data_IF_903290743669
#
_entry.id   IF_903290743669
#
_cell.length_a   1.000
_cell.length_b   1.000
_cell.length_c   1.000
_cell.angle_alpha   90.00
_cell.angle_beta   90.00
_cell.angle_gamma   90.00
#
_symmetry.space_group_name_H-M   'P 1'
#
loop_
_entity.id
_entity.type
_entity.pdbx_description
1 polymer ?
#
# COMPACT_ATOMS: atom_id res chain seq x y z
N UNK A 1 -22.13 9.91 22.66
CA UNK A 1 -21.28 9.07 21.61
C UNK A 1 -21.34 9.82 20.13
N UNK A 2 -20.29 10.09 19.82
CA UNK A 2 -20.49 10.75 17.90
C UNK A 2 -19.77 10.51 17.62
N UNK A 3 -20.28 9.29 16.26
CA UNK A 3 -19.25 8.17 15.29
C UNK A 3 -18.86 8.89 14.32
N UNK A 4 -17.82 9.64 14.26
CA UNK A 4 -17.07 9.88 13.22
C UNK A 4 -17.13 9.04 12.34
N UNK A 5 -18.03 8.84 11.05
CA UNK A 5 -17.53 7.82 10.16
C UNK A 5 -16.53 8.52 9.11
N UNK A 6 -15.53 8.29 9.46
CA UNK A 6 -14.36 8.49 8.79
C UNK A 6 -13.84 7.20 7.84
N UNK A 7 -14.89 7.04 6.43
CA UNK A 7 -14.95 6.15 5.78
C UNK A 7 -15.03 7.01 4.45
N UNK A 8 -14.32 6.93 3.68
CA UNK A 8 -14.75 7.29 1.78
C UNK A 8 -14.72 8.87 1.85
N UNK A 9 -13.71 9.57 2.30
CA UNK A 9 -13.06 10.79 1.76
C UNK A 9 -12.21 11.02 1.26
N UNK A 10 -11.51 10.44 1.83
CA UNK A 10 -9.73 10.92 1.27
C UNK A 10 -9.58 10.09 0.06
N UNK A 11 -10.07 9.38 -0.60
CA UNK A 11 -10.24 8.49 -2.34
C UNK A 11 -10.53 9.88 -2.97
N UNK A 12 -11.45 10.83 -2.60
CA UNK A 12 -11.76 11.52 -3.79
C UNK A 12 -10.78 13.02 -3.72
N UNK A 13 -10.50 13.20 -2.67
CA UNK A 13 -8.92 13.95 -2.60
C UNK A 13 -8.16 14.15 -3.07
N UNK A 14 -7.61 12.88 -2.98
CA UNK A 14 -6.13 12.12 -3.53
C UNK A 14 -6.34 12.07 -5.24
N UNK A 15 -7.87 11.49 -5.64
CA UNK A 15 -8.51 11.65 -7.02
C UNK A 15 -8.07 13.18 -7.88
N UNK A 16 -8.75 13.85 -7.24
CA UNK A 16 -9.13 15.02 -7.36
C UNK A 16 -7.64 16.35 -7.72
N UNK A 17 -6.73 16.11 -6.73
CA UNK A 17 -5.29 16.81 -6.81
C UNK A 17 -4.70 16.27 -8.17
N UNK A 18 -5.17 14.60 -8.43
CA UNK A 18 -4.41 14.57 -9.42
C UNK A 18 -4.54 15.34 -11.58
N UNK A 19 -5.72 15.49 -10.98
CA UNK A 19 -6.89 16.03 -12.61
C UNK A 19 -6.30 17.11 -13.18
N UNK A 20 -5.46 17.86 -12.48
CA UNK A 20 -4.15 18.87 -12.89
C UNK A 20 -2.81 18.79 -13.32
N UNK A 21 -2.93 18.88 -14.48
CA UNK A 21 -1.75 18.93 -15.15
C UNK A 21 -0.42 17.36 -15.51
N UNK A 22 -1.18 16.50 -16.35
CA UNK A 22 -0.31 15.97 -17.05
C UNK A 22 0.31 14.33 -16.28
N UNK A 23 -0.68 13.37 -15.75
CA UNK A 23 0.23 12.10 -15.23
C UNK A 23 1.00 11.56 -15.95
N UNK A 24 2.12 11.70 -14.99
CA UNK A 24 2.81 10.40 -15.92
C UNK A 24 3.11 9.37 -16.19
N UNK A 25 3.27 8.48 -16.77
CA UNK A 25 3.33 6.94 -16.62
C UNK A 25 4.02 6.80 -15.41
N UNK A 26 5.19 7.69 -14.75
CA UNK A 26 5.66 7.00 -13.85
C UNK A 26 4.48 6.97 -12.27
N UNK A 27 3.73 8.34 -12.13
CA UNK A 27 2.71 8.28 -11.32
C UNK A 27 2.00 7.31 -11.00
N UNK A 28 1.29 7.33 -12.23
CA UNK A 28 0.33 5.72 -12.83
C UNK A 28 0.91 4.83 -12.29
N UNK A 29 2.08 4.39 -12.93
CA UNK A 29 2.96 3.06 -12.21
C UNK A 29 3.28 2.86 -10.43
N UNK A 30 3.30 4.11 -9.95
CA UNK A 30 3.84 4.01 -8.67
C UNK A 30 2.51 3.89 -7.70
N UNK A 31 1.16 4.54 -8.40
CA UNK A 31 -0.31 3.86 -8.17
C UNK A 31 -0.77 2.72 -7.66
N UNK A 32 -0.27 1.87 -9.11
CA UNK A 32 -0.76 0.57 -9.87
C UNK A 32 -0.05 -0.31 -8.77
N UNK A 33 1.45 0.21 -8.56
CA UNK A 33 2.03 -0.56 -7.53
C UNK A 33 1.69 -0.31 -5.91
N UNK A 34 1.35 0.86 -5.42
CA UNK A 34 0.68 0.92 -4.15
C UNK A 34 -1.17 0.04 -4.19
N UNK A 35 -1.68 -0.09 -5.45
CA UNK A 35 -2.46 -0.61 -5.13
C UNK A 35 -2.16 -2.34 -5.11
N UNK A 36 -1.41 -2.74 -5.80
CA UNK A 36 -1.11 -4.14 -5.86
C UNK A 36 -0.68 -4.83 -4.50
N UNK A 37 0.32 -3.96 -3.47
CA UNK A 37 0.52 -3.94 -2.60
C UNK A 37 -0.27 -4.13 -1.39
N UNK A 38 -0.71 -3.37 -1.43
CA UNK A 38 -2.55 -2.87 -0.29
C UNK A 38 -3.16 -4.51 -0.25
N UNK A 39 -3.71 -4.96 -2.07
CA UNK A 39 -4.27 -5.60 -2.28
C UNK A 39 -3.90 -7.12 -2.07
N UNK A 40 -2.85 -7.57 -1.53
CA UNK A 40 -1.93 -8.73 -0.84
C UNK A 40 -3.23 -8.81 0.06
N UNK A 41 -3.50 -10.00 0.14
CA UNK A 41 -4.15 -11.25 0.90
C UNK A 41 -3.09 -11.09 2.40
N UNK A 42 -3.65 -11.22 3.35
CA UNK A 42 -2.87 -10.73 4.61
C UNK A 42 -2.00 -12.54 5.26
N UNK A 43 -2.72 -13.72 4.60
CA UNK A 43 -2.01 -15.14 4.40
C UNK A 43 -1.09 -15.31 3.55
N UNK A 44 -1.27 -14.14 2.38
CA UNK A 44 0.32 -13.99 1.32
C UNK A 44 1.02 -13.60 1.83
N UNK A 45 0.85 -12.32 2.75
CA UNK A 45 1.81 -11.33 3.00
C UNK A 45 2.90 -11.57 2.72
N UNK A 46 3.82 -12.09 3.34
CA UNK A 46 5.64 -12.18 3.07
C UNK A 46 6.26 -13.33 2.03
N UNK A 47 4.85 -13.20 1.02
CA UNK A 47 5.53 -14.12 0.03
C UNK A 47 5.24 -13.15 -1.06
N UNK A 48 4.16 -12.51 -1.32
CA UNK A 48 3.47 -11.40 -2.20
C UNK A 48 4.07 -10.21 -2.38
N UNK A 49 4.95 -9.82 -1.24
CA UNK A 49 4.98 -8.47 -1.15
C UNK A 49 6.71 -8.77 -2.08
N UNK A 50 7.45 -9.43 -1.18
CA UNK A 50 8.64 -9.44 -2.39
C UNK A 50 8.50 -9.66 -3.87
N UNK A 51 8.05 -10.64 -4.03
CA UNK A 51 6.94 -10.58 -5.63
C UNK A 51 7.21 -9.65 -6.46
N UNK A 52 6.16 -8.96 -5.80
CA UNK A 52 5.41 -7.66 -6.01
C UNK A 52 6.39 -6.65 -6.08
N UNK A 53 7.06 -6.51 -4.97
CA UNK A 53 8.24 -5.66 -5.28
C UNK A 53 9.51 -5.62 -6.48
N UNK A 54 9.81 -6.70 -6.64
CA UNK A 54 10.88 -7.63 -7.65
C UNK A 54 10.16 -7.02 -9.02
N UNK A 55 9.18 -7.40 -8.69
CA UNK A 55 8.01 -7.17 -10.34
C UNK A 55 8.69 -5.77 -11.02
N UNK A 56 8.11 -4.67 -9.95
CA UNK A 56 8.13 -3.25 -10.11
C UNK A 56 9.98 -2.90 -10.10
N UNK A 57 10.97 -3.34 -9.40
CA UNK A 57 11.99 -3.31 -9.59
C UNK A 57 12.86 -3.91 -10.75
N UNK A 58 12.29 -4.49 -11.50
CA UNK A 58 12.92 -4.94 -12.42
C UNK A 58 12.75 -4.02 -13.90
N UNK A 59 11.18 -2.96 -13.92
CA UNK A 59 10.75 -2.64 -14.73
C UNK A 59 11.44 -0.65 -14.26
N UNK A 60 11.32 -0.43 -12.63
CA UNK A 60 11.36 0.69 -12.42
C UNK A 60 12.58 1.33 -11.87
N UNK A 61 13.27 0.21 -11.25
CA UNK A 61 14.65 -0.30 -10.81
C UNK A 61 14.26 0.65 -9.01
N UNK A 62 15.70 1.66 -8.56
CA UNK A 62 15.71 2.17 -7.60
C UNK A 62 14.21 2.63 -7.25
N UNK A 63 13.26 3.28 -8.25
CA UNK A 63 11.90 4.39 -7.48
C UNK A 63 11.37 3.40 -7.17
N UNK A 64 11.29 1.68 -7.34
CA UNK A 64 10.42 1.05 -6.72
C UNK A 64 11.06 1.06 -5.63
N UNK A 65 11.77 0.66 -4.98
CA UNK A 65 12.23 0.96 -3.76
C UNK A 65 11.95 1.89 -2.85
N UNK A 66 11.95 3.20 -3.54
CA UNK A 66 11.66 4.74 -2.45
C UNK A 66 10.42 4.13 -2.97
N UNK A 67 9.38 4.04 -3.59
CA UNK A 67 7.87 4.24 -3.30
C UNK A 67 7.59 2.86 -2.25
N UNK A 68 7.90 1.81 -1.88
CA UNK A 68 7.95 0.78 -1.04
C UNK A 68 8.36 1.51 0.06
N UNK A 69 9.62 1.87 0.20
CA UNK A 69 9.64 3.01 1.66
C UNK A 69 8.58 3.88 2.16
N UNK A 70 8.17 4.92 1.12
CA UNK A 70 6.90 5.57 1.09
C UNK A 70 5.92 4.96 1.70
N UNK A 71 5.53 3.70 0.82
CA UNK A 71 4.33 2.52 1.43
C UNK A 71 4.25 2.16 2.89
N UNK A 72 5.45 1.88 3.10
CA UNK A 72 5.35 1.48 4.96
C UNK A 72 5.18 2.52 5.87
N UNK A 73 5.22 3.63 5.24
CA UNK A 73 5.17 4.86 6.48
C UNK A 73 3.21 5.28 6.36
N UNK A 74 2.49 4.50 5.61
CA UNK A 74 1.15 4.40 5.68
C UNK A 74 0.32 3.59 6.74
N UNK A 75 -0.24 4.03 7.42
CA UNK A 75 -1.58 3.20 8.08
C UNK A 75 -2.23 2.14 7.51
N UNK A 76 -2.23 2.24 5.84
CA UNK A 76 -2.69 0.87 5.32
C UNK A 76 -1.52 -0.26 5.65
N UNK A 77 -1.01 0.10 5.07
CA UNK A 77 0.35 -0.63 4.95
C UNK A 77 0.56 -1.45 6.63
N UNK A 78 1.01 -0.21 7.72
CA UNK A 78 0.90 -1.16 8.66
C UNK A 78 -0.10 -2.19 9.29
N UNK A 79 -1.38 -1.77 9.39
CA UNK A 79 -2.79 -2.25 9.48
C UNK A 79 -2.79 -3.76 8.72
N UNK A 80 -2.00 -4.34 7.43
CA UNK A 80 -1.65 -5.40 6.89
C UNK A 80 -1.07 -5.87 7.12
N UNK A 81 0.64 -5.09 7.62
CA UNK A 81 1.52 -6.10 8.29
C UNK A 81 0.74 -6.52 9.65
N UNK A 82 0.06 -5.73 10.45
CA UNK A 82 -0.64 -6.49 11.52
C UNK A 82 -1.05 -7.73 11.40
N UNK A 83 -2.44 -7.70 10.71
CA UNK A 83 -3.20 -8.42 10.59
C UNK A 83 -2.11 -9.78 9.65
N UNK A 84 -1.26 -9.33 9.09
CA UNK A 84 -0.70 -11.05 8.41
C UNK A 84 0.38 -11.37 9.58
N UNK A 85 0.83 -10.78 10.81
CA UNK A 85 1.43 -11.19 11.75
C UNK A 85 0.40 -11.48 12.67
N UNK A 86 -0.94 -11.30 13.00
CA UNK A 86 -1.78 -12.00 14.02
C UNK A 86 -1.88 -13.72 13.27
N UNK A 87 -2.27 -13.57 12.05
CA UNK A 87 -2.58 -15.00 10.84
C UNK A 87 -1.59 -15.91 11.33
N UNK A 88 -0.28 -15.31 11.01
CA UNK A 88 1.19 -16.42 10.85
C UNK A 88 1.19 -16.74 12.69
N UNK A 89 1.26 -15.54 13.86
CA UNK A 89 1.19 -16.55 15.01
C UNK A 89 0.88 -16.87 15.66
N UNK A 90 -0.89 -16.76 15.37
CA UNK A 90 -1.97 -17.14 15.98
C UNK A 90 -2.75 -16.37 16.82
N UNK A 91 -2.07 -15.27 17.48
CA UNK A 91 -2.51 -14.72 18.08
C UNK A 91 -1.92 -12.63 17.36
N UNK A 92 -2.57 -12.18 18.23
CA UNK A 92 -2.89 -10.53 17.77
C UNK A 92 -1.37 -10.04 18.34
N UNK A 93 -0.06 -9.26 17.69
CA UNK A 93 0.74 -8.86 18.65
C UNK A 93 0.12 -7.78 19.12
N UNK A 94 0.68 -7.65 20.62
CA UNK A 94 0.75 -7.13 21.73
C UNK A 94 1.05 -5.73 22.26
N UNK A 95 0.88 -4.57 21.53
CA UNK A 95 1.14 -3.60 21.23
C UNK A 95 1.49 -2.92 23.22
#
# INVERSE_FOLDING_TARGET
MKKIILGTAITLAILLLLTGCGESAEDKAKLEFKEKMLSIKPENFFIEVEKTKDFYEKEYGMKANVWFEELKETNEWEALGIEALKLRSGKAPKY
#
